data_IF_611032011429
#
_entry.id   IF_611032011429
#
_cell.length_a   1.000
_cell.length_b   1.000
_cell.length_c   1.000
_cell.angle_alpha   90.00
_cell.angle_beta   90.00
_cell.angle_gamma   90.00
#
_symmetry.space_group_name_H-M   'P 1'
#
loop_
_entity.id
_entity.type
_entity.pdbx_description
1 polymer ?
#
# COMPACT_ATOMS: atom_id res chain seq x y z
N UNK A 1 13.80 5.05 -5.56
CA UNK A 1 13.81 4.77 -3.62
C UNK A 1 12.58 5.64 -3.31
N UNK A 2 12.58 6.79 -3.18
CA UNK A 2 11.38 7.29 -2.22
C UNK A 2 9.52 6.97 -2.18
N UNK A 3 8.99 6.52 -3.34
CA UNK A 3 7.93 6.16 -3.68
C UNK A 3 7.30 4.94 -2.80
N UNK A 4 8.12 3.54 -3.12
CA UNK A 4 7.93 2.52 -2.31
C UNK A 4 7.35 2.82 -0.68
N UNK A 5 8.08 3.38 -0.14
CA UNK A 5 8.68 4.13 1.71
C UNK A 5 6.94 4.42 1.59
N UNK A 6 6.22 5.69 0.95
CA UNK A 6 4.76 5.69 0.87
C UNK A 6 3.38 4.72 0.54
N UNK A 7 3.68 3.42 0.35
CA UNK A 7 3.13 2.91 -0.22
C UNK A 7 3.10 1.64 1.39
N UNK A 8 4.03 1.45 1.81
CA UNK A 8 4.33 0.84 2.95
C UNK A 8 3.91 1.26 4.24
N UNK A 9 3.90 2.27 3.91
CA UNK A 9 3.52 3.37 5.34
C UNK A 9 2.52 3.41 5.50
N UNK A 10 1.54 3.72 4.74
CA UNK A 10 0.29 3.92 4.21
C UNK A 10 -0.15 2.48 4.93
N UNK A 11 0.08 1.66 4.60
CA UNK A 11 -0.45 0.34 5.13
C UNK A 11 -0.21 -0.38 6.47
N UNK A 12 0.72 0.06 6.75
CA UNK A 12 1.40 0.29 8.17
C UNK A 12 0.38 1.53 9.27
N UNK A 13 0.31 2.15 8.52
CA UNK A 13 -0.44 3.30 9.75
C UNK A 13 -1.90 3.07 9.84
N UNK A 14 -2.49 2.13 8.70
CA UNK A 14 -3.61 1.69 8.33
C UNK A 14 -3.64 0.40 9.09
N UNK A 15 -2.86 -0.05 10.17
CA UNK A 15 -2.31 -1.23 10.90
C UNK A 15 -2.71 -2.81 9.70
N UNK A 16 -2.61 -2.81 8.23
CA UNK A 16 -2.68 -3.75 7.67
C UNK A 16 -1.34 -4.43 7.69
N UNK A 17 -1.47 -5.87 8.08
CA UNK A 17 -0.08 -6.61 7.72
C UNK A 17 -0.19 -6.51 6.54
N UNK A 18 1.22 -7.51 6.35
CA UNK A 18 1.72 -7.50 4.72
C UNK A 18 2.72 -8.99 4.80
N UNK A 19 2.32 -9.56 4.35
CA UNK A 19 2.61 -11.41 4.43
C UNK A 19 4.00 -11.61 4.03
N UNK A 20 3.86 -10.71 2.14
CA UNK A 20 5.01 -10.77 1.68
C UNK A 20 5.14 -9.98 0.34
N UNK A 21 6.67 -9.63 0.85
CA UNK A 21 6.77 -8.20 -0.39
C UNK A 21 7.72 -8.87 -1.23
N UNK A 22 7.46 -8.76 -2.83
CA UNK A 22 7.82 -8.78 -3.88
C UNK A 22 8.12 -7.14 -4.70
N UNK A 23 9.50 -6.97 -5.04
CA UNK A 23 9.64 -5.93 -6.03
C UNK A 23 10.75 -6.02 -7.16
N UNK A 24 10.39 -5.61 -7.97
CA UNK A 24 11.52 -5.12 -9.18
C UNK A 24 11.96 -3.40 -8.90
N UNK A 25 12.18 -3.24 -10.10
CA UNK A 25 13.14 -1.83 -10.09
C UNK A 25 11.63 -0.82 -10.68
N UNK A 26 10.50 -1.47 -11.41
CA UNK A 26 9.28 -0.99 -11.76
C UNK A 26 8.15 -1.65 -11.28
N UNK A 27 8.13 -2.32 -10.39
CA UNK A 27 6.72 -2.58 -9.97
C UNK A 27 7.05 -3.16 -8.37
N UNK A 28 5.83 -2.93 -7.45
CA UNK A 28 6.04 -3.62 -6.09
C UNK A 28 4.93 -4.24 -5.88
N UNK A 29 5.16 -5.54 -5.34
CA UNK A 29 3.52 -6.43 -5.23
C UNK A 29 3.54 -6.73 -3.85
N UNK A 30 2.60 -7.23 -2.88
CA UNK A 30 2.25 -7.44 -1.80
C UNK A 30 1.31 -8.48 -1.76
N UNK A 31 1.47 -9.07 -0.43
CA UNK A 31 0.55 -10.03 -0.52
C UNK A 31 -0.08 -9.34 0.88
N UNK A 32 -1.36 -9.53 1.15
CA UNK A 32 -2.21 -8.92 2.62
C UNK A 32 -2.99 -9.85 2.39
N UNK A 33 -4.03 -9.73 3.65
CA UNK A 33 -5.29 -10.75 4.28
C UNK A 33 -6.00 -10.05 3.33
N UNK A 34 -6.92 -11.11 3.13
CA UNK A 34 -8.40 -10.78 2.22
C UNK A 34 -9.49 -9.63 2.70
N UNK A 35 -9.79 -9.57 4.42
CA UNK A 35 -9.98 -9.14 5.02
C UNK A 35 -9.75 -7.30 5.30
N UNK A 36 -8.30 -7.34 4.82
CA UNK A 36 -7.46 -5.75 4.51
C UNK A 36 -7.63 -5.10 3.28
N UNK A 37 -8.23 -6.14 2.04
CA UNK A 37 -7.94 -5.42 0.80
C UNK A 37 -8.86 -4.74 0.42
N UNK A 38 -9.97 -4.05 1.21
CA UNK A 38 -10.66 -2.95 0.64
C UNK A 38 -10.58 -2.04 1.35
N UNK A 39 -10.13 -2.58 2.94
CA UNK A 39 -9.28 -0.86 3.77
C UNK A 39 -7.72 -0.49 3.17
N UNK A 40 -7.16 -2.05 2.55
CA UNK A 40 -5.79 -0.85 1.54
C UNK A 40 -5.94 -0.27 0.54
N UNK A 41 -6.95 -0.73 -0.49
CA UNK A 41 -7.41 -0.30 -1.51
C UNK A 41 -7.67 1.19 -1.13
N UNK A 42 -8.30 1.22 -0.23
CA UNK A 42 -8.92 2.80 0.45
C UNK A 42 -7.87 3.57 0.95
N UNK A 43 -6.88 3.17 1.35
CA UNK A 43 -5.86 4.21 1.70
C UNK A 43 -5.26 4.47 0.80
N UNK A 44 -5.01 2.92 -0.26
CA UNK A 44 -3.78 3.48 -1.07
C UNK A 44 -4.64 4.65 -2.63
N UNK A 45 -5.87 4.45 -2.09
CA UNK A 45 -6.38 4.96 -3.60
C UNK A 45 -6.08 6.49 -2.94
N UNK A 46 -6.53 7.25 -1.60
CA UNK A 46 -6.89 8.16 -1.04
C UNK A 46 -4.99 8.88 -0.97
N UNK A 47 -4.19 8.24 -1.06
CA UNK A 47 -3.01 8.70 -0.59
C UNK A 47 -2.55 8.54 -2.30
N UNK A 48 -2.35 8.65 -3.22
CA UNK A 48 -1.66 7.94 -4.43
C UNK A 48 -2.04 8.36 -5.41
N UNK A 49 -4.05 8.83 -5.56
CA UNK A 49 -4.93 8.85 -6.37
C UNK A 49 -5.61 10.23 -6.14
N UNK A 50 -6.32 10.31 -5.19
CA UNK A 50 -6.67 11.87 -4.41
C UNK A 50 -6.07 12.67 -3.84
N UNK A 51 -5.76 13.80 -4.90
CA UNK A 51 -5.05 15.03 -4.77
C UNK A 51 -6.05 15.62 -4.10
N UNK A 52 -5.70 15.72 -2.89
CA UNK A 52 -6.74 17.22 -2.30
C UNK A 52 -6.34 18.38 -2.56
N UNK A 53 -6.90 18.75 -2.98
CA UNK A 53 -7.36 20.12 -4.15
C UNK A 53 -7.09 21.07 -2.83
#
# INVERSE_FOLDING_TARGET
>A
MKQHLKFFDTLAENNINIDMISCSEINVSCIIREEDVDKAVTALHKRFIEIDD
#
